data_IF_285244406822
#
_entry.id   IF_285244406822
#
_cell.length_a   1.000
_cell.length_b   1.000
_cell.length_c   1.000
_cell.angle_alpha   90.00
_cell.angle_beta   90.00
_cell.angle_gamma   90.00
#
_symmetry.space_group_name_H-M   'P 1'
#
loop_
_entity.id
_entity.type
_entity.pdbx_description
1 polymer ?
#
# COMPACT_ATOMS: atom_id res chain seq x y z
N UNK A 1 42.97 -1.96 10.80
CA UNK A 1 41.54 -2.26 11.34
C UNK A 1 40.81 -1.66 10.16
N UNK A 2 40.30 -3.37 9.84
CA UNK A 2 39.27 -3.11 8.41
C UNK A 2 37.94 -3.05 8.39
N UNK A 3 37.37 -1.64 8.38
CA UNK A 3 36.20 -1.68 8.74
C UNK A 3 35.34 -2.74 7.28
N UNK A 4 34.73 -3.61 8.45
CA UNK A 4 33.95 -4.95 7.90
C UNK A 4 32.49 -4.32 7.27
N UNK A 5 32.87 -4.19 5.80
CA UNK A 5 31.78 -3.88 5.01
C UNK A 5 30.57 -4.79 5.02
N UNK A 6 29.73 -4.85 6.33
CA UNK A 6 28.11 -5.68 6.03
C UNK A 6 27.86 -5.32 4.71
N UNK A 7 28.35 -6.38 3.68
CA UNK A 7 27.09 -6.63 2.41
C UNK A 7 26.07 -6.59 2.98
N UNK A 8 24.83 -5.24 2.47
CA UNK A 8 23.56 -5.59 2.70
C UNK A 8 23.31 -7.03 1.97
N UNK A 9 22.13 -7.64 3.18
CA UNK A 9 22.27 -9.04 2.40
C UNK A 9 20.65 -8.87 1.31
N UNK A 10 21.21 -9.81 -0.17
CA UNK A 10 20.75 -8.89 -1.12
C UNK A 10 19.01 -9.20 -0.58
N UNK A 11 18.42 -7.89 -0.84
CA UNK A 11 16.98 -7.65 -0.35
C UNK A 11 15.72 -8.28 -1.24
N UNK A 12 15.67 -9.43 -0.05
CA UNK A 12 14.93 -10.72 -0.81
C UNK A 12 13.69 -9.98 -1.07
N UNK A 13 12.82 -8.84 -1.49
CA UNK A 13 11.86 -8.26 -1.73
C UNK A 13 12.38 -7.82 -3.18
N UNK A 14 14.18 -7.78 -3.22
CA UNK A 14 14.33 -7.68 -4.72
C UNK A 14 14.69 -8.61 -6.05
N UNK A 15 14.75 -9.99 -5.21
CA UNK A 15 14.57 -11.00 -5.78
C UNK A 15 12.98 -11.50 -6.15
N UNK A 16 12.65 -11.46 -5.00
CA UNK A 16 10.74 -11.95 -5.22
C UNK A 16 10.16 -11.57 -5.85
N UNK A 17 10.13 -10.09 -5.91
CA UNK A 17 9.94 -8.96 -6.81
C UNK A 17 10.26 -9.78 -7.82
N UNK A 18 11.44 -9.44 -8.89
CA UNK A 18 11.55 -9.41 -9.88
C UNK A 18 11.27 -10.88 -10.26
N UNK A 19 11.33 -12.22 -9.78
CA UNK A 19 10.35 -13.49 -10.35
C UNK A 19 8.90 -13.10 -10.33
N UNK A 20 8.53 -12.91 -9.24
CA UNK A 20 7.21 -13.00 -9.34
C UNK A 20 6.71 -12.10 -10.55
N UNK A 21 6.79 -10.42 -11.07
CA UNK A 21 7.11 -10.06 -12.24
C UNK A 21 7.34 -10.63 -13.54
N UNK A 22 8.57 -11.09 -13.21
CA UNK A 22 9.12 -11.79 -14.48
C UNK A 22 7.98 -12.97 -15.12
N UNK A 23 7.65 -13.76 -14.20
CA UNK A 23 6.50 -14.86 -13.74
C UNK A 23 4.78 -14.51 -14.68
N UNK A 24 4.62 -13.37 -14.17
CA UNK A 24 3.53 -12.95 -14.80
C UNK A 24 3.57 -12.17 -15.76
N UNK A 25 4.88 -11.49 -16.39
CA UNK A 25 4.83 -11.01 -17.88
C UNK A 25 5.12 -12.43 -18.87
N UNK A 26 5.53 -13.71 -18.07
CA UNK A 26 5.77 -14.52 -19.07
C UNK A 26 4.35 -15.46 -19.37
N UNK A 27 3.54 -15.57 -18.31
CA UNK A 27 2.63 -16.50 -18.41
C UNK A 27 1.25 -15.88 -18.08
N UNK A 28 1.03 -14.61 -17.99
CA UNK A 28 -0.40 -14.43 -17.35
C UNK A 28 -1.18 -14.47 -15.91
N UNK A 29 -2.43 -13.88 -15.75
CA UNK A 29 -3.14 -14.93 -15.41
C UNK A 29 -3.24 -14.32 -13.35
N UNK A 30 -4.14 -14.62 -13.01
CA UNK A 30 -4.89 -14.00 -11.56
C UNK A 30 -4.07 -14.72 -10.24
N UNK A 31 -3.34 -15.85 -11.10
CA UNK A 31 -2.89 -16.71 -9.40
C UNK A 31 -1.77 -15.73 -9.53
N UNK A 32 -0.68 -15.08 -10.64
CA UNK A 32 0.55 -14.99 -10.76
C UNK A 32 0.32 -12.99 -10.38
N UNK A 33 -0.73 -12.87 -10.78
CA UNK A 33 -1.29 -11.48 -10.06
C UNK A 33 -1.45 -11.26 -8.62
N UNK A 34 -2.17 -12.22 -7.85
CA UNK A 34 -2.10 -12.49 -6.40
C UNK A 34 -0.78 -12.78 -5.63
N UNK A 35 0.34 -12.97 -6.30
CA UNK A 35 1.72 -12.74 -5.73
C UNK A 35 1.82 -11.83 -5.79
N UNK A 36 1.45 -10.92 -6.77
CA UNK A 36 1.97 -9.79 -6.80
C UNK A 36 1.53 -8.79 -5.17
N UNK A 37 0.14 -9.30 -5.38
CA UNK A 37 -1.14 -8.49 -3.82
C UNK A 37 -0.36 -9.01 -2.84
N UNK A 38 0.01 -10.26 -2.34
CA UNK A 38 1.08 -10.72 -1.65
C UNK A 38 2.60 -10.11 -1.26
N UNK A 39 3.25 -9.71 -2.39
CA UNK A 39 4.17 -9.35 -1.95
C UNK A 39 3.95 -7.53 -1.72
N UNK A 40 2.93 -7.19 -1.84
CA UNK A 40 2.46 -5.65 -1.77
C UNK A 40 1.89 -5.91 -0.60
N UNK A 41 1.24 -7.23 0.31
CA UNK A 41 0.51 -6.85 1.66
C UNK A 41 1.98 -7.36 2.36
N UNK A 42 2.84 -7.74 2.55
CA UNK A 42 4.53 -8.61 3.01
C UNK A 42 5.25 -6.51 2.72
N UNK A 43 5.10 -5.90 1.98
CA UNK A 43 6.00 -5.09 2.06
C UNK A 43 5.40 -3.73 3.09
N UNK A 44 3.86 -3.93 2.88
CA UNK A 44 3.26 -2.63 3.29
C UNK A 44 3.41 -3.44 5.14
N UNK A 45 3.39 -4.41 5.67
CA UNK A 45 3.28 -5.00 6.79
C UNK A 45 4.67 -4.51 7.58
N UNK A 46 5.96 -5.00 6.82
CA UNK A 46 7.56 -4.17 6.74
C UNK A 46 7.57 -2.67 7.10
N UNK A 47 6.61 -1.87 6.68
CA UNK A 47 6.98 -0.97 6.79
C UNK A 47 7.44 -0.24 5.37
N UNK A 48 7.79 -0.71 4.47
CA UNK A 48 8.01 -0.47 2.79
C UNK A 48 6.85 1.10 2.72
N UNK A 49 8.20 2.04 2.12
CA UNK A 49 7.12 3.19 1.00
C UNK A 49 6.83 2.93 0.19
N UNK A 50 5.63 3.23 -0.65
CA UNK A 50 4.93 3.12 -2.30
C UNK A 50 6.30 3.72 -3.06
N UNK A 51 7.22 4.72 -2.83
CA UNK A 51 8.75 5.31 -3.51
C UNK A 51 9.42 3.92 -3.45
N UNK A 52 9.82 3.41 -2.14
CA UNK A 52 10.98 2.09 -2.23
C UNK A 52 10.41 0.77 -3.17
N UNK A 53 9.07 0.45 -3.43
CA UNK A 53 8.37 -0.39 -3.73
C UNK A 53 8.53 -0.07 -5.83
N UNK A 54 7.83 1.59 -6.20
CA UNK A 54 8.24 1.95 -7.49
C UNK A 54 9.63 1.58 -7.83
N UNK A 55 10.72 1.62 -6.92
CA UNK A 55 11.91 1.35 -6.98
C UNK A 55 12.22 0.01 -7.25
N UNK A 56 12.22 -1.07 -6.58
CA UNK A 56 11.93 -2.32 -6.68
C UNK A 56 11.50 -2.53 -8.31
N UNK A 57 10.47 -2.10 -8.46
CA UNK A 57 9.67 -2.14 -9.93
C UNK A 57 10.35 -1.94 -11.04
N UNK A 58 10.57 -0.42 -10.93
CA UNK A 58 11.83 -0.27 -11.52
C UNK A 58 12.86 -0.82 -12.07
N UNK A 59 13.44 -1.19 -11.06
CA UNK A 59 14.69 -2.14 -11.75
C UNK A 59 14.78 -3.63 -12.11
N UNK A 60 13.54 -4.08 -11.29
CA UNK A 60 12.89 -5.42 -12.04
C UNK A 60 12.61 -5.31 -13.79
N UNK A 61 11.58 -4.33 -14.17
CA UNK A 61 11.15 -4.14 -15.16
C UNK A 61 12.31 -3.85 -16.04
N UNK A 62 13.49 -2.82 -15.94
CA UNK A 62 14.72 -2.46 -16.82
C UNK A 62 15.60 -3.57 -16.81
N UNK A 63 15.26 -4.87 -15.47
CA UNK A 63 15.96 -5.93 -16.08
C UNK A 63 15.30 -6.86 -17.10
N UNK A 64 13.87 -7.36 -16.65
CA UNK A 64 13.30 -7.70 -18.22
C UNK A 64 13.44 -7.48 -19.09
N UNK A 65 13.53 -5.88 -19.23
CA UNK A 65 13.31 -5.44 -20.77
C UNK A 65 15.16 -5.28 -21.70
N UNK A 66 15.92 -5.71 -20.63
CA UNK A 66 17.36 -6.16 -21.18
C UNK A 66 17.66 -7.40 -21.45
N UNK A 67 16.60 -8.42 -21.36
CA UNK A 67 17.15 -9.33 -21.63
C UNK A 67 17.09 -10.46 -23.00
N UNK A 68 17.75 -10.65 -23.52
CA UNK A 68 17.54 -10.44 -24.99
C UNK A 68 17.50 -12.12 -24.91
N UNK A 69 17.78 -13.05 -24.39
CA UNK A 69 17.39 -13.98 -24.59
C UNK A 69 15.39 -14.52 -24.51
N UNK A 70 15.00 -13.54 -23.96
CA UNK A 70 13.21 -13.52 -24.03
C UNK A 70 12.78 -12.13 -24.90
N UNK A 71 13.32 -11.97 -25.92
CA UNK A 71 12.79 -10.83 -26.69
C UNK A 71 10.93 -10.75 -26.63
N UNK A 72 10.47 -9.63 -25.71
CA UNK A 72 9.56 -9.51 -25.56
C UNK A 72 8.86 -7.96 -26.33
N UNK A 73 7.57 -8.32 -26.72
CA UNK A 73 6.60 -6.78 -27.07
C UNK A 73 6.91 -5.72 -26.40
N UNK A 74 7.77 -4.96 -26.34
CA UNK A 74 7.51 -3.67 -25.31
C UNK A 74 6.69 -3.35 -24.80
N UNK A 75 5.33 -3.51 -26.03
CA UNK A 75 3.98 -2.28 -25.56
C UNK A 75 3.40 -3.51 -24.22
N UNK A 76 3.24 -5.17 -24.70
CA UNK A 76 2.77 -5.97 -23.64
C UNK A 76 3.67 -6.15 -22.78
N UNK A 77 4.87 -5.81 -22.73
CA UNK A 77 5.84 -5.53 -21.26
C UNK A 77 5.25 -4.74 -20.65
N UNK A 78 5.47 -3.28 -21.23
CA UNK A 78 4.87 -2.27 -19.95
C UNK A 78 3.89 -2.55 -19.81
N UNK A 79 2.62 -2.98 -20.31
CA UNK A 79 1.34 -3.26 -19.86
C UNK A 79 0.91 -4.34 -18.79
N UNK A 80 1.83 -5.27 -18.57
CA UNK A 80 1.90 -6.33 -17.78
C UNK A 80 2.34 -5.81 -16.34
N UNK A 81 3.47 -5.38 -17.02
CA UNK A 81 4.55 -3.82 -15.70
C UNK A 81 3.43 -3.35 -14.77
N UNK A 82 2.73 -2.68 -15.55
CA UNK A 82 1.60 -1.66 -15.06
C UNK A 82 0.80 -2.56 -14.03
N UNK A 83 0.00 -3.31 -14.53
CA UNK A 83 -1.00 -3.79 -14.02
C UNK A 83 -0.13 -4.98 -13.19
N UNK A 84 0.54 -5.38 -12.74
CA UNK A 84 1.19 -5.60 -11.74
C UNK A 84 1.35 -5.31 -10.75
N UNK A 85 2.33 -3.71 -10.86
CA UNK A 85 2.68 -2.84 -9.80
C UNK A 85 1.24 -2.48 -9.52
N UNK A 86 0.26 -2.14 -10.53
CA UNK A 86 -1.27 -1.73 -9.80
C UNK A 86 -1.81 -2.25 -8.39
N UNK A 87 -1.88 -4.15 -8.89
CA UNK A 87 -2.07 -5.42 -7.92
C UNK A 87 -1.52 -4.75 -6.59
N UNK A 88 -0.38 -4.83 -6.55
CA UNK A 88 1.29 -5.05 -5.38
C UNK A 88 0.86 -3.53 -5.05
N UNK A 89 0.54 -2.27 -5.31
CA UNK A 89 0.10 -1.16 -4.44
C UNK A 89 -1.60 -1.16 -4.02
N UNK A 90 -2.18 -2.30 -4.27
CA UNK A 90 -3.79 -2.33 -4.07
C UNK A 90 -3.62 -2.35 -2.10
N UNK A 91 -3.01 -3.05 -1.40
CA UNK A 91 -2.67 -3.19 -0.13
C UNK A 91 -2.84 -1.88 0.63
N UNK A 92 -1.83 -0.93 -0.39
CA UNK A 92 -2.07 0.43 0.21
C UNK A 92 -2.61 0.85 0.17
N UNK A 93 -3.83 1.33 -0.82
CA UNK A 93 -4.70 2.11 -0.90
C UNK A 93 -5.71 1.44 0.18
N UNK A 94 -5.71 0.32 -0.03
CA UNK A 94 -6.91 -0.19 0.80
C UNK A 94 -6.80 -0.01 2.42
N UNK A 95 -5.47 0.21 3.10
CA UNK A 95 -5.34 0.72 4.06
C UNK A 95 -5.70 2.60 4.34
N UNK A 96 -5.54 3.08 3.33
CA UNK A 96 -5.48 4.39 3.29
C UNK A 96 -6.58 4.75 2.91
N UNK A 97 -7.69 4.08 2.11
CA UNK A 97 -9.01 3.94 2.14
C UNK A 97 -9.53 3.97 3.81
N UNK A 98 -9.07 2.79 4.17
CA UNK A 98 -9.92 2.49 5.48
C UNK A 98 -9.46 3.43 6.69
N UNK A 99 -8.55 3.75 7.22
CA UNK A 99 -8.03 5.22 7.53
C UNK A 99 -8.87 6.41 7.20
N UNK A 100 -8.82 6.34 6.30
CA UNK A 100 -9.90 7.64 6.02
C UNK A 100 -11.05 7.27 6.47
N UNK A 101 -11.88 6.60 5.95
CA UNK A 101 -13.30 6.07 6.48
C UNK A 101 -13.30 5.83 7.92
N UNK A 102 -12.24 5.74 8.95
CA UNK A 102 -12.30 5.47 10.18
C UNK A 102 -12.22 6.72 10.87
N UNK A 103 -11.20 7.75 10.03
CA UNK A 103 -11.11 9.35 10.15
C UNK A 103 -12.25 9.95 10.20
N UNK A 104 -13.49 9.96 9.67
CA UNK A 104 -14.19 10.32 8.61
C UNK A 104 -15.62 9.96 9.98
N UNK A 105 -15.84 8.42 10.56
CA UNK A 105 -16.55 7.95 11.28
C UNK A 105 -16.36 8.17 12.75
N UNK A 106 -14.71 8.56 13.05
CA UNK A 106 -14.28 9.23 14.30
C UNK A 106 -14.61 10.63 14.81
N UNK A 107 -14.87 11.52 13.19
CA UNK A 107 -15.61 12.75 13.54
C UNK A 107 -16.80 13.00 13.74
N UNK A 108 -17.27 12.07 13.36
CA UNK A 108 -18.69 12.16 13.54
C UNK A 108 -19.23 11.73 14.87
N UNK A 109 -18.77 10.92 15.32
CA UNK A 109 -19.07 10.33 16.55
C UNK A 109 -19.00 11.69 17.82
N UNK A 110 -17.43 12.19 17.75
CA UNK A 110 -16.87 13.12 18.63
C UNK A 110 -17.74 14.38 18.28
N UNK A 111 -18.43 14.71 16.97
CA UNK A 111 -19.23 15.60 17.07
C UNK A 111 -20.74 15.16 17.61
N UNK A 112 -21.08 13.90 17.48
CA UNK A 112 -22.30 14.17 18.30
C UNK A 112 -22.44 14.14 19.58
N UNK A 113 -21.04 13.85 20.53
CA UNK A 113 -20.71 13.60 22.00
C UNK A 113 -20.89 14.71 21.57
N UNK A 114 -20.37 16.16 21.72
CA UNK A 114 -20.11 17.55 21.51
C UNK A 114 -22.00 17.85 22.18
N UNK A 115 -22.15 17.78 20.70
CA UNK A 115 -23.75 18.29 20.57
C UNK A 115 -24.49 18.01 22.04
N UNK A 116 -24.44 16.35 22.21
CA UNK A 116 -24.93 15.90 23.59
C UNK A 116 -24.76 16.94 25.13
N UNK A 117 -23.04 17.06 25.12
CA UNK A 117 -22.85 17.78 26.68
C UNK A 117 -23.22 18.84 26.48
N UNK A 118 -23.73 19.66 24.88
CA UNK A 118 -24.33 21.52 25.03
C UNK A 118 -25.38 21.20 25.31
N UNK A 119 -26.64 20.02 24.48
CA UNK A 119 -27.66 20.07 24.91
C UNK A 119 -28.03 19.98 26.41
N UNK A 120 -27.32 19.12 27.10
CA UNK A 120 -27.32 18.70 28.86
C UNK A 120 -26.75 19.77 29.13
N UNK A 121 -26.01 20.58 28.90
CA UNK A 121 -25.57 21.34 29.51
C UNK A 121 -26.54 22.72 29.69
N UNK A 122 -27.23 22.89 28.58
CA UNK A 122 -28.70 23.78 28.19
C UNK A 122 -29.35 23.82 29.45
N UNK A 123 -29.63 21.77 29.03
CA UNK A 123 -31.21 21.78 29.78
C UNK A 123 -31.30 21.61 31.02
N UNK A 124 -29.94 21.77 31.75
CA UNK A 124 -29.45 21.85 33.29
C UNK A 124 -29.46 23.39 33.68
N UNK A 125 -29.23 24.01 32.41
CA UNK A 125 -29.23 25.79 33.14
C UNK A 125 -30.39 25.84 32.98
N UNK A 126 -31.71 25.59 32.30
CA UNK A 126 -32.83 26.03 31.91
C UNK A 126 -33.52 25.83 33.52
N UNK A 127 -33.53 24.40 33.34
CA UNK A 127 -34.44 24.36 34.21
C UNK A 127 -33.87 24.50 36.49
N UNK A 128 -32.69 25.01 36.28
CA UNK A 128 -32.13 25.84 37.53
C UNK A 128 -32.41 27.38 37.31
N UNK A 129 -32.70 28.12 36.11
CA UNK A 129 -33.37 29.01 36.08
C UNK A 129 -34.36 29.41 36.15
N UNK A 130 -35.52 28.17 36.04
CA UNK A 130 -37.28 27.91 36.69
C UNK A 130 -37.50 28.08 37.72
N UNK A 131 -36.47 27.48 38.96
CA UNK A 131 -36.64 27.48 40.18
C UNK A 131 -35.96 28.39 41.02
N UNK A 132 -35.69 29.75 40.84
CA UNK A 132 -35.79 30.27 41.12
C UNK A 132 -36.47 31.89 41.21
#
# INVERSE_FOLDING_TARGET
>A
MGMSAIRPKPDLLDSDYREALAAYVAYGGEALLARGYELGRKALADGRSIPELVGVHSRALRTLASDDRAPRDPGLLIDSAETFLAETLSPFEMTHRGYRDSLIAWRHINEMLEQEIRRIAHSLHDDSGQLL
#
